data_IF_434400844323
#
_entry.id   IF_434400844323
#
_cell.length_a   1.000
_cell.length_b   1.000
_cell.length_c   1.000
_cell.angle_alpha   90.00
_cell.angle_beta   90.00
_cell.angle_gamma   90.00
#
_symmetry.space_group_name_H-M   'P 1'
#
loop_
_entity.id
_entity.type
_entity.pdbx_description
1 polymer ?
#
# COMPACT_ATOMS: atom_id res chain seq x y z
N UNK A 1 9.77 1.85 16.85
CA UNK A 1 8.22 2.14 16.58
C UNK A 1 7.21 1.42 15.87
N UNK A 2 6.47 0.96 16.22
CA UNK A 2 5.35 -0.13 15.65
C UNK A 2 4.66 1.26 14.52
N UNK A 3 4.21 0.34 13.68
CA UNK A 3 3.06 0.57 12.59
C UNK A 3 1.79 1.17 13.36
N UNK A 4 1.19 0.48 14.01
CA UNK A 4 -0.03 1.08 15.20
C UNK A 4 0.28 2.22 16.01
N UNK A 5 1.97 2.28 16.65
CA UNK A 5 2.20 3.81 17.09
C UNK A 5 1.78 4.97 16.52
N UNK A 6 2.20 4.79 15.35
CA UNK A 6 2.39 5.64 14.02
C UNK A 6 0.59 6.43 13.93
N UNK A 7 -0.24 5.38 13.69
CA UNK A 7 -1.51 5.06 13.43
C UNK A 7 -2.15 5.80 14.83
N UNK A 8 -1.87 5.58 15.80
CA UNK A 8 -2.48 6.78 16.94
C UNK A 8 -2.34 7.68 17.07
N UNK A 9 -0.89 8.27 16.63
CA UNK A 9 -0.15 9.51 16.81
C UNK A 9 -0.35 10.20 15.37
N UNK A 10 -0.63 9.95 14.48
CA UNK A 10 -0.68 10.65 13.16
C UNK A 10 -2.34 10.47 12.60
N UNK A 11 -2.85 11.96 12.17
CA UNK A 11 -4.50 11.56 11.52
C UNK A 11 -4.37 11.37 10.21
N UNK A 12 -2.96 11.91 9.31
CA UNK A 12 -2.83 11.52 7.77
C UNK A 12 -1.10 11.09 7.74
N UNK A 13 -0.78 10.21 6.89
CA UNK A 13 0.28 10.19 6.21
C UNK A 13 0.50 10.39 5.13
N UNK A 14 1.78 11.39 4.85
CA UNK A 14 2.27 11.48 3.41
C UNK A 14 2.70 10.06 3.04
N UNK A 15 3.69 9.89 3.95
CA UNK A 15 4.56 8.44 3.22
C UNK A 15 4.15 7.13 4.51
N UNK A 16 3.85 6.15 3.99
CA UNK A 16 4.11 4.99 4.98
C UNK A 16 4.89 3.95 3.93
N UNK A 17 5.64 3.33 5.02
CA UNK A 17 6.36 2.27 3.89
C UNK A 17 6.04 0.84 4.38
N UNK A 18 5.56 0.17 4.21
CA UNK A 18 5.40 -1.59 4.55
C UNK A 18 6.63 -2.31 4.29
N UNK A 19 7.49 -2.23 5.33
CA UNK A 19 7.81 -3.14 5.31
C UNK A 19 7.79 -5.02 5.11
N UNK A 20 8.49 -5.84 4.29
CA UNK A 20 7.69 -6.74 4.20
C UNK A 20 7.80 -7.98 4.93
N UNK A 21 6.23 -8.10 5.50
CA UNK A 21 6.25 -9.36 6.41
C UNK A 21 5.90 -10.37 5.68
N UNK A 22 5.99 -10.74 4.54
CA UNK A 22 5.73 -11.82 3.83
C UNK A 22 4.69 -12.57 3.91
N UNK A 23 3.50 -11.77 4.75
CA UNK A 23 2.07 -12.94 5.14
C UNK A 23 0.88 -11.81 4.56
N UNK A 24 0.18 -12.46 3.90
CA UNK A 24 -0.71 -11.71 3.17
C UNK A 24 -1.78 -11.35 4.29
N UNK A 25 -2.41 -11.68 5.14
CA UNK A 25 -3.31 -11.31 5.89
C UNK A 25 -2.97 -10.30 6.60
N UNK A 26 -1.32 -10.30 7.26
CA UNK A 26 -1.03 -9.31 8.13
C UNK A 26 -0.57 -7.82 7.20
N UNK A 27 -0.52 -8.21 6.12
CA UNK A 27 0.01 -6.91 4.97
C UNK A 27 -1.43 -6.24 4.42
N UNK A 28 -2.51 -7.42 4.35
CA UNK A 28 -3.87 -6.69 4.51
C UNK A 28 -4.61 -5.97 5.10
N UNK A 29 -4.45 -6.18 6.79
CA UNK A 29 -4.59 -6.01 7.91
C UNK A 29 -4.23 -4.57 8.18
N UNK A 30 -2.66 -4.02 7.87
CA UNK A 30 -1.93 -3.15 7.65
C UNK A 30 -2.48 -2.04 6.92
N UNK A 31 -2.73 -2.60 6.16
CA UNK A 31 -3.20 -1.78 4.30
C UNK A 31 -4.61 -0.70 5.06
N UNK A 32 -5.26 -2.22 5.55
CA UNK A 32 -6.93 -1.31 5.57
C UNK A 32 -6.86 -0.41 7.06
N UNK A 33 -5.91 -0.97 7.98
CA UNK A 33 -5.60 -0.01 9.29
C UNK A 33 -5.18 1.78 8.50
N UNK A 34 -3.94 1.31 7.86
CA UNK A 34 -3.71 2.74 6.91
C UNK A 34 -4.43 3.46 6.14
N UNK A 35 -5.72 3.06 5.37
CA UNK A 35 -6.59 3.02 4.59
C UNK A 35 -7.13 4.32 5.27
N UNK A 36 -7.51 4.05 6.69
CA UNK A 36 -8.23 5.20 7.49
C UNK A 36 -7.92 6.31 8.03
N UNK A 37 -6.47 6.68 7.74
CA UNK A 37 -5.82 7.58 7.60
C UNK A 37 -5.63 8.74 6.50
N UNK A 38 -5.62 8.13 5.80
CA UNK A 38 -5.35 8.39 4.23
C UNK A 38 -6.30 9.75 3.54
N UNK A 39 -4.92 10.74 3.06
CA UNK A 39 -5.83 11.68 2.50
C UNK A 39 -4.77 11.96 0.89
N UNK A 40 -5.07 12.68 0.06
CA UNK A 40 -4.83 13.01 -1.16
C UNK A 40 -3.35 13.23 -1.13
N UNK A 41 -2.79 13.18 -0.32
CA UNK A 41 -1.16 13.42 -0.14
C UNK A 41 -0.31 12.38 0.22
N UNK A 42 -0.98 10.91 0.30
CA UNK A 42 -0.86 9.95 0.83
C UNK A 42 -0.21 9.06 0.06
N UNK A 43 0.86 8.40 0.59
CA UNK A 43 1.91 7.61 -0.77
C UNK A 43 2.00 6.19 0.21
N UNK A 44 1.86 5.22 -0.32
CA UNK A 44 2.26 3.65 0.27
C UNK A 44 3.35 3.15 -0.64
N UNK A 45 4.29 2.60 0.19
CA UNK A 45 5.50 1.86 -0.14
C UNK A 45 5.04 1.05 0.10
N UNK A 46 5.39 -0.54 -1.07
CA UNK A 46 5.78 -1.62 -0.29
C UNK A 46 6.75 -2.50 -0.39
N UNK A 47 7.30 -3.02 -0.10
CA UNK A 47 8.82 -3.84 -0.40
C UNK A 47 8.17 -5.49 -0.77
N UNK A 48 8.95 -5.72 -1.15
CA UNK A 48 8.54 -7.59 -1.00
C UNK A 48 7.41 -8.14 -1.89
N UNK A 49 6.98 -7.13 -3.02
CA UNK A 49 5.05 -7.24 -3.02
C UNK A 49 5.70 -8.45 -4.60
N UNK A 50 6.69 -9.44 -4.50
CA UNK A 50 6.76 -10.31 -5.45
C UNK A 50 7.19 -11.81 -4.86
N UNK A 51 7.75 -11.38 -3.45
CA UNK A 51 8.22 -11.93 -2.60
C UNK A 51 7.84 -13.83 -2.69
N UNK A 52 6.68 -14.16 -2.67
CA UNK A 52 5.76 -15.14 -2.70
C UNK A 52 4.35 -14.99 -3.56
N UNK A 53 3.81 -16.58 -3.69
CA UNK A 53 2.77 -16.32 -4.49
C UNK A 53 1.46 -15.60 -3.48
N UNK A 54 2.15 -15.49 -2.37
CA UNK A 54 0.96 -15.16 -1.04
C UNK A 54 0.89 -13.52 -1.25
N UNK A 55 2.01 -13.15 -1.28
CA UNK A 55 2.32 -11.39 -1.60
C UNK A 55 2.11 -11.33 -2.42
N UNK A 56 1.92 -11.85 -3.61
CA UNK A 56 1.38 -11.04 -5.04
C UNK A 56 -0.02 -11.30 -4.90
N UNK A 57 -0.91 -12.00 -4.37
CA UNK A 57 -2.04 -12.09 -3.90
C UNK A 57 -2.66 -11.18 -3.57
N UNK A 58 -1.78 -10.60 -2.27
CA UNK A 58 -1.85 -9.77 -1.76
C UNK A 58 -2.04 -8.22 -2.56
N UNK A 59 -0.63 -8.24 -3.02
CA UNK A 59 -0.46 -6.45 -3.74
C UNK A 59 -1.92 -6.73 -4.63
N UNK A 60 -2.27 -7.88 -5.71
CA UNK A 60 -3.32 -7.66 -6.71
C UNK A 60 -4.69 -7.60 -5.93
N UNK A 61 -4.95 -7.47 -4.88
CA UNK A 61 -5.99 -7.48 -4.05
C UNK A 61 -6.05 -5.87 -3.80
N UNK A 62 -4.70 -5.41 -3.12
CA UNK A 62 -4.93 -4.11 -2.49
C UNK A 62 -4.81 -3.07 -3.92
N UNK A 63 -3.95 -3.46 -5.28
CA UNK A 63 -4.50 -2.43 -6.26
C UNK A 63 -5.30 -2.56 -6.71
N UNK A 64 -6.56 -3.28 -6.57
CA UNK A 64 -8.20 -3.07 -6.56
C UNK A 64 -9.03 -2.05 -5.98
N UNK A 65 -8.62 -1.97 -4.80
CA UNK A 65 -9.28 -1.10 -3.45
C UNK A 65 -9.50 -0.13 -4.46
N UNK A 66 -10.83 0.32 -4.30
CA UNK A 66 -11.60 1.53 -4.74
C UNK A 66 -10.41 2.86 -4.77
N UNK A 67 -9.89 3.03 -3.22
CA UNK A 67 -9.45 4.38 -2.52
C UNK A 67 -7.89 4.52 -3.35
N UNK A 68 -7.80 3.36 -4.19
CA UNK A 68 -6.25 3.28 -4.98
C UNK A 68 -6.53 4.33 -6.12
N UNK A 69 -6.06 5.37 -6.43
CA UNK A 69 -6.39 5.78 -7.82
C UNK A 69 -4.66 5.69 -8.71
N UNK A 70 -4.06 5.01 -8.14
CA UNK A 70 -2.49 4.51 -9.15
C UNK A 70 -2.00 4.23 -8.52
N UNK A 71 -1.37 3.18 -9.20
CA UNK A 71 -0.22 1.75 -8.65
C UNK A 71 0.74 1.92 -9.47
N UNK A 72 2.24 1.73 -8.89
CA UNK A 72 3.21 1.03 -9.46
C UNK A 72 3.91 0.32 -9.24
N UNK A 73 4.07 -0.75 -9.92
CA UNK A 73 5.03 -1.90 -9.46
C UNK A 73 6.35 -2.25 -10.40
N UNK A 74 7.32 -2.09 -9.29
CA UNK A 74 8.87 -2.24 -10.22
C UNK A 74 9.99 -3.29 -9.41
N UNK A 75 9.82 -4.59 -10.26
CA UNK A 75 10.89 -5.34 -9.67
C UNK A 75 9.93 -6.16 -8.37
N UNK A 76 10.21 -5.84 -7.28
CA UNK A 76 10.04 -6.00 -6.02
C UNK A 76 8.96 -4.90 -5.02
N UNK A 77 9.50 -4.01 -5.51
CA UNK A 77 8.74 -2.58 -5.30
C UNK A 77 7.39 -2.33 -5.78
N UNK A 78 6.38 -1.83 -4.77
CA UNK A 78 5.09 -1.09 -4.81
C UNK A 78 4.54 -0.16 -4.40
N UNK A 79 4.43 1.18 -5.01
CA UNK A 79 3.74 2.16 -4.50
C UNK A 79 3.04 2.60 -5.13
N UNK A 80 1.46 3.09 -4.07
CA UNK A 80 0.23 3.61 -4.36
C UNK A 80 0.05 4.56 -4.47
N UNK A 81 -0.69 5.56 -4.77
CA UNK A 81 -1.90 6.72 -4.75
C UNK A 81 -2.79 7.28 -4.61
N UNK A 82 -3.30 8.28 -3.98
CA UNK A 82 -4.25 8.40 -3.53
C UNK A 82 -4.94 9.20 -4.02
N UNK A 83 -4.75 9.66 -5.13
CA UNK A 83 -5.35 11.37 -5.32
C UNK A 83 -6.37 11.60 -6.05
N UNK A 84 -7.78 11.94 -5.47
CA UNK A 84 -8.56 11.78 -6.38
C UNK A 84 -8.69 12.40 -7.99
N UNK A 85 -8.24 12.93 -8.01
CA UNK A 85 -8.47 13.51 -9.69
C UNK A 85 -7.76 12.68 -10.63
N UNK A 86 -6.99 11.67 -9.64
CA UNK A 86 -6.30 10.69 -10.91
C UNK A 86 -7.62 9.31 -11.00
N UNK A 87 -7.38 8.89 -12.29
CA UNK A 87 -8.24 7.34 -12.93
C UNK A 87 -7.69 6.07 -11.93
N UNK A 88 -8.27 5.29 -11.94
CA UNK A 88 -8.21 4.09 -11.17
C UNK A 88 -6.77 3.56 -12.46
N UNK A 89 -5.70 3.47 -12.42
CA UNK A 89 -4.46 3.00 -13.29
C UNK A 89 -3.38 2.33 -12.13
N UNK A 90 -2.92 1.41 -13.10
CA UNK A 90 -1.39 0.27 -12.59
C UNK A 90 -0.77 0.12 -13.56
N UNK A 91 0.37 0.65 -13.02
CA UNK A 91 1.88 0.42 -13.99
C UNK A 91 2.19 -0.63 -13.34
N UNK A 92 3.15 -1.58 -14.50
CA UNK A 92 4.04 -2.61 -13.77
C UNK A 92 5.05 -2.72 -14.75
N UNK A 93 6.35 -2.57 -13.96
CA UNK A 93 7.74 -2.27 -14.69
C UNK A 93 8.53 -3.36 -13.78
N UNK A 94 9.04 -4.61 -14.80
CA UNK A 94 9.64 -5.78 -14.22
C UNK A 94 11.10 -4.93 -14.33
#
# INVERSE_FOLDING_TARGET
MTLDEVLEKTDSFDLIFFDGNHNKIDTLNYFNKCLKKINSKSIFVFDDINWSIEMKSAWNQIIKNDMVTLSFSFMRVGVLFFKKDLKNKNYNFL
#
